data_IF_857260415692
#
_entry.id   IF_857260415692
#
_cell.length_a   1.000
_cell.length_b   1.000
_cell.length_c   1.000
_cell.angle_alpha   90.00
_cell.angle_beta   90.00
_cell.angle_gamma   90.00
#
_symmetry.space_group_name_H-M   'P 1'
#
loop_
_entity.id
_entity.type
_entity.pdbx_description
1 polymer ?
#
# COMPACT_ATOMS: atom_id res chain seq x y z
N UNK A 1 -11.13 -33.44 -29.58
CA UNK A 1 -11.13 -34.46 -28.88
C UNK A 1 -10.18 -34.61 -28.47
N UNK A 2 -9.57 -35.09 -27.38
CA UNK A 2 -7.62 -35.69 -26.95
C UNK A 2 -8.02 -36.99 -27.47
N UNK A 3 -6.56 -37.01 -28.11
CA UNK A 3 -5.99 -38.60 -27.43
C UNK A 3 -4.40 -38.17 -27.65
N UNK A 4 -4.46 -38.83 -26.27
CA UNK A 4 -2.70 -39.59 -25.99
C UNK A 4 -1.35 -38.75 -26.09
N UNK A 5 -0.82 -37.86 -25.27
CA UNK A 5 0.68 -38.03 -25.09
C UNK A 5 1.56 -38.26 -25.88
N UNK A 6 1.77 -37.27 -26.56
CA UNK A 6 3.08 -36.71 -27.14
C UNK A 6 4.38 -37.14 -25.89
N UNK A 7 5.15 -37.74 -26.75
CA UNK A 7 6.09 -38.05 -25.71
C UNK A 7 7.10 -37.32 -26.81
N UNK A 8 8.41 -36.84 -26.79
CA UNK A 8 9.23 -36.29 -27.41
C UNK A 8 10.12 -35.78 -26.61
N UNK A 9 11.50 -36.35 -27.20
CA UNK A 9 12.61 -35.32 -26.52
C UNK A 9 13.04 -34.03 -27.64
N UNK A 10 13.62 -33.36 -26.69
CA UNK A 10 14.16 -31.74 -27.54
C UNK A 10 13.93 -31.53 -28.68
N UNK A 11 14.49 -32.53 -29.51
CA UNK A 11 14.51 -32.49 -30.88
C UNK A 11 13.32 -32.49 -32.20
N UNK A 12 12.61 -33.51 -31.36
CA UNK A 12 10.87 -33.79 -32.14
C UNK A 12 9.89 -32.97 -31.88
N UNK A 13 10.12 -32.27 -30.26
CA UNK A 13 9.53 -31.17 -29.68
C UNK A 13 8.92 -29.79 -30.87
N UNK A 14 10.57 -29.35 -31.28
CA UNK A 14 10.18 -28.42 -32.18
C UNK A 14 10.06 -29.28 -33.64
N UNK A 15 9.93 -30.39 -34.17
CA UNK A 15 9.74 -30.94 -35.19
C UNK A 15 8.16 -31.13 -35.11
N UNK A 16 7.49 -31.74 -34.24
CA UNK A 16 5.90 -31.87 -33.88
C UNK A 16 5.24 -29.60 -33.89
N UNK A 17 5.93 -29.42 -33.59
CA UNK A 17 5.40 -28.00 -33.25
C UNK A 17 5.92 -27.02 -34.39
N UNK A 18 6.73 -27.64 -35.34
CA UNK A 18 6.96 -27.11 -36.77
C UNK A 18 5.82 -27.87 -37.63
N UNK A 19 5.70 -28.93 -37.78
CA UNK A 19 4.67 -30.10 -38.67
C UNK A 19 3.42 -29.81 -38.36
N UNK A 20 3.09 -29.34 -37.26
CA UNK A 20 1.66 -29.19 -36.94
C UNK A 20 1.30 -27.06 -37.19
N UNK A 21 2.20 -26.61 -37.93
CA UNK A 21 2.04 -25.16 -38.20
C UNK A 21 2.21 -24.14 -37.34
N UNK A 22 3.00 -24.10 -35.92
CA UNK A 22 2.95 -23.28 -34.66
C UNK A 22 4.41 -22.87 -34.85
N UNK A 23 5.34 -23.02 -35.65
CA UNK A 23 6.30 -21.97 -35.68
C UNK A 23 6.51 -21.32 -37.13
N UNK A 24 6.18 -19.97 -37.29
CA UNK A 24 6.64 -19.11 -38.08
C UNK A 24 8.11 -18.46 -37.56
N UNK A 25 9.30 -18.60 -38.50
CA UNK A 25 10.13 -17.39 -37.97
C UNK A 25 10.98 -18.08 -36.50
N UNK A 26 10.71 -19.01 -36.07
CA UNK A 26 10.75 -19.69 -34.52
C UNK A 26 9.84 -18.45 -33.09
N UNK A 27 9.30 -18.08 -33.59
CA UNK A 27 8.11 -16.92 -32.77
C UNK A 27 6.99 -18.05 -32.71
N UNK A 28 7.04 -18.80 -31.09
CA UNK A 28 6.19 -18.96 -30.78
C UNK A 28 4.48 -18.27 -30.36
N UNK A 29 4.78 -17.20 -30.73
CA UNK A 29 3.93 -16.03 -30.27
C UNK A 29 2.19 -16.81 -30.48
N UNK A 30 1.31 -16.08 -29.53
CA UNK A 30 0.09 -17.03 -29.57
C UNK A 30 -0.03 -18.25 -29.77
N UNK A 31 0.59 -18.95 -29.73
CA UNK A 31 1.15 -20.68 -30.25
C UNK A 31 -0.30 -21.51 -29.16
N UNK A 32 -0.94 -22.10 -29.65
CA UNK A 32 -1.55 -22.80 -28.84
C UNK A 32 -1.11 -24.68 -28.37
N UNK A 33 -0.94 -24.33 -27.33
CA UNK A 33 0.17 -24.89 -26.65
C UNK A 33 -0.13 -25.51 -25.02
N UNK A 34 -1.80 -26.31 -25.27
CA UNK A 34 -2.66 -26.22 -23.77
C UNK A 34 -2.17 -27.46 -24.14
N UNK A 35 -2.10 -27.99 -22.69
CA UNK A 35 -1.81 -29.64 -22.46
C UNK A 35 -0.89 -30.18 -23.35
N UNK A 36 0.30 -29.62 -23.62
CA UNK A 36 1.62 -29.78 -24.66
C UNK A 36 2.49 -31.10 -23.49
N UNK A 37 3.37 -31.42 -24.15
CA UNK A 37 4.09 -32.67 -23.30
C UNK A 37 5.55 -31.88 -23.74
N UNK A 38 5.96 -31.02 -22.86
CA UNK A 38 7.15 -30.07 -22.96
C UNK A 38 8.54 -30.17 -22.01
N UNK A 39 8.35 -31.47 -21.77
CA UNK A 39 9.06 -31.89 -20.48
C UNK A 39 10.09 -31.98 -20.75
N UNK A 40 11.50 -31.18 -19.75
CA UNK A 40 12.62 -31.39 -19.94
C UNK A 40 13.65 -30.40 -21.71
N UNK A 41 12.11 -29.91 -22.44
CA UNK A 41 12.35 -29.41 -23.47
C UNK A 41 12.89 -28.26 -23.33
N UNK A 42 14.27 -28.10 -23.82
CA UNK A 42 14.84 -26.46 -24.92
C UNK A 42 14.12 -25.39 -25.08
N UNK A 43 14.04 -24.60 -24.79
CA UNK A 43 12.82 -23.30 -24.88
C UNK A 43 13.68 -22.17 -24.71
N UNK A 44 15.08 -21.80 -24.31
CA UNK A 44 15.98 -20.71 -23.86
C UNK A 44 15.68 -20.07 -25.29
N UNK A 45 15.21 -18.65 -24.65
CA UNK A 45 15.10 -17.37 -25.54
C UNK A 45 14.25 -17.57 -26.45
N UNK A 46 13.13 -18.60 -26.52
CA UNK A 46 12.40 -18.21 -27.17
C UNK A 46 10.82 -17.25 -26.95
N UNK A 47 10.22 -17.09 -28.04
CA UNK A 47 9.17 -15.90 -28.07
C UNK A 47 7.88 -16.40 -28.08
N UNK A 48 7.42 -16.49 -26.81
CA UNK A 48 6.27 -17.20 -26.64
C UNK A 48 4.75 -15.99 -26.30
N UNK A 49 4.63 -15.25 -25.85
CA UNK A 49 4.33 -13.63 -25.90
C UNK A 49 3.02 -14.17 -26.12
N UNK A 50 1.79 -14.37 -25.18
CA UNK A 50 0.42 -14.35 -25.46
C UNK A 50 0.16 -15.83 -25.76
N UNK A 51 1.20 -16.79 -26.09
CA UNK A 51 0.57 -18.39 -25.90
C UNK A 51 -0.26 -18.62 -25.37
N UNK A 52 -0.96 -20.16 -25.49
CA UNK A 52 -1.57 -20.63 -24.54
C UNK A 52 -0.27 -22.15 -24.07
N UNK A 53 -0.33 -21.82 -23.00
CA UNK A 53 0.69 -23.06 -22.33
C UNK A 53 0.36 -23.87 -21.27
N UNK A 54 -1.89 -23.50 -21.09
CA UNK A 54 -2.42 -23.94 -19.80
C UNK A 54 -2.21 -25.28 -19.62
N UNK A 55 -2.19 -26.17 -18.78
CA UNK A 55 -2.26 -27.44 -18.48
C UNK A 55 -0.89 -28.20 -19.00
N UNK A 56 -0.07 -27.60 -19.50
CA UNK A 56 1.28 -28.35 -20.31
C UNK A 56 2.35 -28.61 -18.75
N UNK A 57 2.90 -29.37 -19.91
CA UNK A 57 3.86 -30.40 -18.47
C UNK A 57 5.27 -29.54 -19.39
N UNK A 58 6.02 -28.72 -18.42
CA UNK A 58 7.05 -28.33 -18.62
C UNK A 58 7.97 -28.38 -17.05
N UNK A 59 7.65 -29.42 -16.98
CA UNK A 59 8.50 -30.23 -15.68
C UNK A 59 10.28 -30.20 -16.03
N UNK A 60 11.23 -29.49 -15.60
CA UNK A 60 12.40 -29.63 -16.01
C UNK A 60 13.03 -28.97 -17.45
N UNK A 61 12.20 -28.62 -18.01
CA UNK A 61 12.32 -27.23 -18.78
C UNK A 61 13.22 -26.64 -18.70
N UNK A 62 14.38 -26.00 -19.72
CA UNK A 62 14.94 -24.81 -19.91
C UNK A 62 14.29 -23.42 -20.79
N UNK A 63 13.78 -22.82 -19.74
CA UNK A 63 12.95 -21.41 -20.23
C UNK A 63 14.08 -20.47 -19.91
N UNK A 64 15.29 -20.54 -19.58
CA UNK A 64 15.90 -19.17 -19.30
C UNK A 64 15.94 -18.37 -20.47
N UNK A 65 15.57 -16.79 -20.39
CA UNK A 65 15.25 -15.89 -20.89
C UNK A 65 14.36 -15.83 -21.78
N UNK A 66 13.53 -16.73 -22.17
CA UNK A 66 12.16 -16.79 -22.76
C UNK A 66 11.21 -15.60 -22.47
N UNK A 67 10.47 -15.78 -23.55
CA UNK A 67 9.60 -14.43 -23.72
C UNK A 67 8.04 -15.14 -23.42
N UNK A 68 7.30 -15.12 -22.35
CA UNK A 68 6.43 -15.29 -21.87
C UNK A 68 5.39 -14.14 -21.64
N UNK A 69 5.76 -12.62 -22.00
CA UNK A 69 4.46 -11.55 -21.64
C UNK A 69 3.39 -11.99 -22.19
N UNK A 70 2.58 -11.55 -21.25
CA UNK A 70 0.85 -12.15 -21.63
C UNK A 70 0.34 -13.40 -22.00
N UNK A 71 1.39 -14.84 -21.88
CA UNK A 71 0.96 -15.88 -21.98
C UNK A 71 0.26 -16.22 -20.75
N UNK A 72 -0.92 -17.66 -21.44
CA UNK A 72 -1.40 -18.94 -19.98
C UNK A 72 -0.35 -19.56 -19.81
N UNK A 73 -0.37 -19.80 -19.07
CA UNK A 73 0.39 -20.86 -17.87
C UNK A 73 -0.79 -21.26 -17.19
N UNK A 74 -1.72 -21.04 -17.01
CA UNK A 74 -2.50 -21.57 -15.57
C UNK A 74 -2.62 -23.28 -15.69
N UNK A 75 -2.54 -23.76 -14.37
CA UNK A 75 -2.54 -25.41 -14.34
C UNK A 75 -1.15 -25.59 -14.73
N UNK A 76 -0.16 -25.30 -15.63
CA UNK A 76 1.31 -25.68 -15.79
C UNK A 76 1.48 -26.59 -15.30
N UNK A 77 2.87 -27.58 -15.76
CA UNK A 77 3.58 -28.07 -14.18
C UNK A 77 4.51 -27.67 -14.93
N UNK A 78 5.28 -27.19 -14.05
CA UNK A 78 6.95 -26.31 -14.22
C UNK A 78 7.96 -27.08 -12.89
N UNK A 79 7.77 -27.93 -12.61
CA UNK A 79 8.40 -28.45 -11.21
C UNK A 79 10.02 -28.62 -11.56
N UNK A 80 11.04 -27.97 -10.59
CA UNK A 80 12.59 -28.19 -11.33
C UNK A 80 12.64 -27.58 -12.70
N UNK A 81 12.23 -26.94 -12.96
CA UNK A 81 12.00 -26.16 -14.60
C UNK A 81 13.31 -24.92 -14.52
N UNK A 82 14.08 -24.38 -14.94
CA UNK A 82 14.98 -23.33 -14.99
C UNK A 82 14.31 -22.18 -15.90
N UNK A 83 13.77 -20.95 -15.58
CA UNK A 83 13.30 -19.70 -15.97
C UNK A 83 14.01 -18.78 -15.54
N UNK A 84 14.86 -18.87 -15.95
CA UNK A 84 15.91 -17.54 -15.26
C UNK A 84 15.85 -16.48 -16.59
N UNK A 85 16.32 -14.97 -15.68
CA UNK A 85 16.28 -13.84 -16.51
C UNK A 85 14.67 -13.73 -17.59
N UNK A 86 13.79 -14.58 -17.36
CA UNK A 86 12.58 -14.63 -18.64
C UNK A 86 11.93 -13.89 -17.95
N UNK A 87 10.96 -13.39 -19.05
CA UNK A 87 10.41 -12.18 -18.62
C UNK A 87 8.61 -13.03 -18.73
N UNK A 88 7.87 -12.76 -17.80
CA UNK A 88 6.65 -12.85 -17.34
C UNK A 88 5.76 -12.23 -16.80
N UNK A 89 5.82 -10.91 -17.67
CA UNK A 89 5.08 -9.46 -17.40
C UNK A 89 3.64 -9.92 -18.03
N UNK A 90 2.98 -9.78 -16.86
CA UNK A 90 1.13 -10.10 -17.46
C UNK A 90 0.89 -11.05 -17.67
N UNK A 91 1.40 -12.31 -17.34
CA UNK A 91 1.07 -13.34 -17.41
C UNK A 91 0.14 -14.08 -16.76
N UNK A 92 -0.56 -14.65 -16.95
CA UNK A 92 -1.46 -15.88 -16.24
C UNK A 92 -0.86 -17.05 -15.73
N UNK A 93 -0.83 -17.50 -14.41
CA UNK A 93 0.16 -18.27 -13.65
C UNK A 93 -0.78 -18.93 -12.51
N UNK A 94 -1.93 -18.81 -13.03
CA UNK A 94 -2.43 -19.61 -11.70
C UNK A 94 -2.82 -20.92 -11.69
N UNK A 95 -2.54 -21.13 -9.97
CA UNK A 95 -2.06 -22.86 -9.81
C UNK A 95 -1.36 -23.73 -10.85
N UNK A 96 -0.24 -22.90 -11.23
CA UNK A 96 1.24 -23.56 -11.99
C UNK A 96 1.81 -23.96 -10.46
N UNK A 97 2.51 -25.16 -10.69
CA UNK A 97 3.25 -25.79 -10.14
C UNK A 97 5.01 -25.40 -10.13
N UNK A 98 5.38 -24.65 -9.44
CA UNK A 98 6.81 -23.85 -9.87
C UNK A 98 8.12 -24.87 -8.89
N UNK A 99 7.66 -25.62 -7.91
CA UNK A 99 8.27 -26.46 -7.24
C UNK A 99 9.80 -26.83 -6.96
N UNK A 100 10.52 -26.06 -6.57
CA UNK A 100 11.83 -26.40 -7.14
C UNK A 100 12.42 -25.62 -8.09
N UNK A 101 11.48 -24.88 -8.81
CA UNK A 101 11.73 -24.04 -10.24
C UNK A 101 13.10 -22.82 -10.15
N UNK A 102 13.37 -22.42 -11.07
CA UNK A 102 14.68 -21.76 -10.61
C UNK A 102 14.43 -20.28 -11.62
N UNK A 103 13.78 -19.26 -10.73
CA UNK A 103 13.42 -17.65 -11.32
C UNK A 103 14.20 -16.91 -11.31
N UNK A 104 15.34 -16.53 -11.06
CA UNK A 104 16.00 -15.79 -10.88
C UNK A 104 16.55 -14.68 -11.66
N UNK A 105 15.78 -13.26 -11.33
CA UNK A 105 16.10 -12.13 -12.21
C UNK A 105 15.07 -12.68 -12.86
N UNK A 106 13.75 -12.88 -12.91
CA UNK A 106 12.54 -13.22 -13.50
C UNK A 106 11.70 -12.19 -13.72
N UNK A 107 11.28 -11.40 -14.68
CA UNK A 107 9.72 -10.12 -14.25
C UNK A 107 8.83 -10.92 -14.39
N UNK A 108 8.41 -10.59 -13.38
CA UNK A 108 6.67 -11.16 -12.91
C UNK A 108 5.87 -10.04 -12.77
N UNK A 109 6.22 -8.87 -13.38
CA UNK A 109 5.61 -7.49 -13.07
C UNK A 109 4.08 -7.95 -13.48
N UNK A 110 2.93 -7.07 -12.35
CA UNK A 110 2.03 -8.03 -13.04
C UNK A 110 0.93 -8.92 -13.00
N UNK A 111 2.04 -9.64 -13.07
CA UNK A 111 1.69 -11.91 -13.15
C UNK A 111 0.41 -12.12 -12.40
N UNK A 112 -0.25 -12.93 -12.52
CA UNK A 112 -1.23 -13.50 -11.71
C UNK A 112 -1.26 -14.92 -11.81
N UNK A 113 -0.24 -15.25 -10.50
CA UNK A 113 0.24 -16.46 -9.60
C UNK A 113 -0.72 -16.91 -8.61
N UNK A 114 -1.75 -16.50 -8.27
CA UNK A 114 -3.27 -17.06 -7.91
C UNK A 114 -3.40 -18.30 -7.47
N UNK A 115 -3.10 -18.76 -6.54
CA UNK A 115 -2.71 -20.30 -5.57
C UNK A 115 -1.74 -21.14 -6.59
N UNK A 116 -0.91 -20.48 -6.88
CA UNK A 116 0.07 -21.02 -7.90
C UNK A 116 1.17 -21.87 -6.59
N UNK A 117 1.93 -22.81 -6.75
CA UNK A 117 2.75 -23.90 -5.82
C UNK A 117 4.24 -23.26 -6.12
N UNK A 118 4.77 -22.09 -5.70
CA UNK A 118 6.48 -22.19 -5.56
C UNK A 118 7.20 -22.84 -4.20
N UNK A 119 6.77 -23.88 -3.62
CA UNK A 119 7.87 -24.25 -2.88
C UNK A 119 8.93 -24.47 -2.94
N UNK A 120 10.16 -24.18 -2.11
CA UNK A 120 11.49 -24.00 -2.58
C UNK A 120 11.93 -23.34 -4.00
N UNK A 121 11.09 -22.71 -4.51
CA UNK A 121 11.50 -21.96 -5.79
C UNK A 121 12.24 -20.76 -5.55
N UNK A 122 13.47 -20.64 -6.75
CA UNK A 122 14.02 -19.28 -6.21
C UNK A 122 13.97 -18.50 -7.26
N UNK A 123 13.33 -17.25 -6.47
CA UNK A 123 12.89 -16.11 -7.26
C UNK A 123 13.90 -14.64 -6.33
N UNK A 124 15.17 -15.10 -6.53
CA UNK A 124 16.05 -14.15 -6.00
C UNK A 124 16.18 -12.72 -6.92
N UNK A 125 16.45 -11.86 -6.77
CA UNK A 125 16.58 -10.58 -7.78
C UNK A 125 15.41 -10.42 -8.65
N UNK A 126 13.97 -11.25 -8.12
CA UNK A 126 13.18 -11.54 -9.64
C UNK A 126 12.32 -10.06 -9.22
N UNK A 127 11.70 -9.16 -10.53
CA UNK A 127 10.67 -8.42 -10.39
C UNK A 127 9.55 -8.78 -10.24
N UNK A 128 8.69 -8.96 -8.96
CA UNK A 128 7.11 -9.08 -8.73
C UNK A 128 6.23 -7.81 -8.38
N UNK A 129 6.64 -6.90 -8.60
CA UNK A 129 5.97 -5.81 -8.41
C UNK A 129 4.72 -5.95 -9.15
N UNK A 130 3.56 -5.39 -8.09
CA UNK A 130 1.90 -5.64 -8.42
C UNK A 130 1.45 -6.56 -8.31
N UNK A 131 2.24 -8.30 -8.41
CA UNK A 131 1.84 -9.27 -8.91
C UNK A 131 1.05 -9.86 -7.17
N UNK A 132 -0.05 -10.61 -8.22
CA UNK A 132 -1.02 -11.14 -7.29
C UNK A 132 -1.07 -12.69 -7.43
N UNK A 133 -0.43 -13.13 -5.60
CA UNK A 133 -0.21 -14.93 -5.54
C UNK A 133 -1.11 -14.33 -4.57
N UNK A 134 -2.32 -14.58 -4.60
CA UNK A 134 -3.36 -14.89 -3.10
C UNK A 134 -4.02 -15.74 -3.05
N UNK A 135 -3.46 -16.81 -1.89
CA UNK A 135 -3.38 -18.00 -1.61
C UNK A 135 -2.31 -19.09 -2.19
N UNK A 136 -0.91 -17.86 -2.40
CA UNK A 136 -0.32 -19.04 -3.12
C UNK A 136 1.03 -19.92 -2.17
N UNK A 137 1.56 -21.04 -2.33
CA UNK A 137 2.15 -21.62 -1.88
C UNK A 137 3.61 -21.32 -1.59
N UNK A 138 4.13 -20.47 -0.79
CA UNK A 138 5.68 -19.82 -1.15
C UNK A 138 6.70 -20.28 -0.12
N UNK A 139 6.35 -21.63 0.73
CA UNK A 139 6.91 -22.20 1.66
C UNK A 139 8.42 -22.37 1.15
N UNK A 140 9.60 -21.88 1.97
CA UNK A 140 10.85 -22.66 1.19
C UNK A 140 11.46 -21.70 0.53
N UNK A 141 10.13 -20.36 -0.40
CA UNK A 141 10.62 -19.65 -1.31
C UNK A 141 12.43 -19.02 -1.20
N UNK A 142 12.68 -18.70 -1.74
CA UNK A 142 14.11 -17.37 -1.78
C UNK A 142 13.43 -16.08 -2.60
N UNK A 143 13.21 -15.65 -1.88
CA UNK A 143 13.14 -14.36 -2.41
C UNK A 143 14.06 -12.80 -2.17
N UNK A 144 15.17 -13.45 -1.61
CA UNK A 144 16.29 -12.43 -1.43
C UNK A 144 16.64 -11.70 -2.21
N UNK A 145 16.32 -10.54 -2.31
CA UNK A 145 16.95 -8.48 -3.16
C UNK A 145 15.54 -8.82 -4.68
N UNK A 146 14.44 -9.77 -4.03
CA UNK A 146 13.49 -9.15 -5.11
C UNK A 146 12.76 -8.10 -5.14
N UNK A 147 12.16 -7.61 -6.06
CA UNK A 147 10.98 -6.28 -5.76
C UNK A 147 9.74 -6.82 -5.84
N UNK A 148 8.92 -6.95 -4.20
CA UNK A 148 7.55 -7.05 -4.13
C UNK A 148 6.67 -6.02 -4.14
N UNK A 149 6.86 -4.65 -4.38
CA UNK A 149 6.17 -3.49 -4.34
C UNK A 149 5.28 -3.56 -5.09
N UNK A 150 3.61 -3.36 -3.98
CA UNK A 150 2.56 -3.54 -4.28
C UNK A 150 1.98 -4.45 -4.80
N UNK A 151 2.62 -5.74 -4.41
CA UNK A 151 2.12 -7.22 -4.59
C UNK A 151 0.85 -7.81 -3.65
N UNK A 152 -0.03 -8.95 -4.18
CA UNK A 152 -1.17 -8.80 -3.83
C UNK A 152 -0.49 -10.43 -2.90
N UNK A 153 0.00 -11.11 -1.37
CA UNK A 153 0.32 -12.24 -1.19
C UNK A 153 -0.70 -11.88 0.11
N UNK A 154 -2.06 -12.48 -0.16
CA UNK A 154 -3.48 -12.99 1.03
C UNK A 154 -2.99 -14.10 1.49
N UNK A 155 -3.64 -14.35 2.57
CA UNK A 155 -4.02 -15.98 2.90
C UNK A 155 -2.73 -16.74 2.03
N UNK A 156 -1.61 -16.95 2.03
CA UNK A 156 -0.77 -17.24 1.21
C UNK A 156 0.58 -18.00 2.39
N UNK A 157 1.23 -19.18 2.18
CA UNK A 157 2.13 -19.40 3.26
C UNK A 157 3.11 -19.29 2.89
N UNK A 158 4.28 -18.31 3.40
CA UNK A 158 5.81 -17.75 3.43
C UNK A 158 6.38 -18.50 4.37
N UNK A 159 6.08 -19.70 5.40
CA UNK A 159 7.08 -20.17 6.39
C UNK A 159 8.22 -20.96 5.94
N UNK A 160 9.19 -20.94 6.42
CA UNK A 160 10.79 -20.75 5.93
C UNK A 160 10.95 -19.94 4.60
N UNK A 161 10.32 -19.25 3.94
CA UNK A 161 10.73 -18.30 3.03
C UNK A 161 12.15 -17.29 3.27
N UNK A 162 12.86 -16.94 2.01
CA UNK A 162 14.19 -16.32 2.57
C UNK A 162 13.73 -14.78 1.79
N UNK A 163 13.40 -14.23 2.68
CA UNK A 163 13.29 -12.51 2.21
C UNK A 163 14.16 -11.79 2.24
N UNK A 164 15.20 -12.06 2.67
CA UNK A 164 16.75 -10.95 2.56
C UNK A 164 16.64 -9.75 1.79
N UNK A 165 17.01 -8.83 2.22
CA UNK A 165 16.97 -7.61 1.78
C UNK A 165 15.33 -7.23 0.64
N UNK A 166 14.72 -8.06 0.55
CA UNK A 166 13.22 -7.58 -0.65
C UNK A 166 12.85 -6.38 -0.20
N UNK A 167 12.42 -6.03 -1.02
CA UNK A 167 11.30 -4.61 -1.21
C UNK A 167 9.75 -5.21 -1.23
N UNK A 168 9.19 -4.76 -0.08
CA UNK A 168 7.74 -5.64 0.72
C UNK A 168 6.89 -3.94 0.63
N UNK A 169 7.08 -3.24 0.44
CA UNK A 169 6.87 -1.67 0.02
C UNK A 169 5.01 -1.73 -0.32
N UNK A 170 4.28 -1.17 0.31
CA UNK A 170 3.11 -1.44 -0.30
C UNK A 170 2.07 -3.24 -0.50
N UNK A 171 3.05 -3.87 0.27
CA UNK A 171 2.64 -5.04 0.32
C UNK A 171 1.60 -5.59 1.12
N UNK A 172 0.29 -6.57 0.54
CA UNK A 172 -0.57 -6.59 1.64
C UNK A 172 -0.31 -8.32 1.65
N UNK A 173 0.46 -8.69 2.90
CA UNK A 173 0.05 -9.92 3.81
C UNK A 173 -0.76 -10.47 5.07
N UNK A 174 -2.08 -9.87 4.41
CA UNK A 174 -3.20 -10.22 4.87
C UNK A 174 -3.22 -11.95 5.52
N UNK A 175 -3.63 -12.23 6.64
CA UNK A 175 -4.54 -13.60 6.89
C UNK A 175 -2.83 -14.82 6.58
N UNK A 176 -1.78 -14.40 6.17
CA UNK A 176 -0.62 -14.81 5.61
C UNK A 176 0.34 -15.15 6.88
N UNK A 177 1.23 -16.52 6.65
CA UNK A 177 2.10 -17.09 7.18
C UNK A 177 3.44 -16.73 7.21
N UNK A 178 3.84 -16.61 7.68
CA UNK A 178 5.50 -15.96 7.88
C UNK A 178 6.79 -16.70 8.67
N UNK A 179 5.99 -18.24 9.18
CA UNK A 179 6.95 -18.17 10.30
C UNK A 179 8.22 -18.89 10.02
N UNK A 180 9.12 -18.69 10.58
CA UNK A 180 11.00 -19.08 10.82
C UNK A 180 11.17 -18.36 9.53
N UNK A 181 10.55 -17.51 9.02
CA UNK A 181 10.99 -16.97 7.40
C UNK A 181 12.12 -15.78 7.74
N UNK A 182 12.98 -15.29 7.19
CA UNK A 182 14.35 -14.85 7.10
C UNK A 182 13.81 -13.36 6.71
N UNK A 183 13.49 -12.49 7.61
CA UNK A 183 13.12 -10.87 7.01
C UNK A 183 14.61 -9.85 7.28
N UNK A 184 15.35 -10.24 6.96
CA UNK A 184 16.69 -9.57 7.63
C UNK A 184 17.03 -8.43 6.52
N UNK A 185 17.03 -7.23 6.80
CA UNK A 185 17.21 -5.98 5.60
C UNK A 185 15.80 -5.80 4.61
N UNK A 186 14.55 -6.73 5.00
CA UNK A 186 13.26 -6.38 4.25
C UNK A 186 12.80 -5.49 4.58
N UNK A 187 12.27 -4.95 3.34
CA UNK A 187 11.63 -3.21 3.72
C UNK A 187 10.01 -3.72 3.86
N UNK A 188 9.63 -3.68 5.05
CA UNK A 188 8.30 -3.69 5.27
C UNK A 188 7.29 -2.73 5.75
N UNK A 189 8.08 -1.19 4.86
CA UNK A 189 6.65 0.04 4.18
C UNK A 189 5.57 -0.08 4.07
N UNK A 190 4.65 0.58 5.39
CA UNK A 190 2.99 0.49 4.59
C UNK A 190 2.74 -1.11 4.14
N UNK A 191 3.17 -2.55 4.84
CA UNK A 191 2.72 -3.47 4.81
C UNK A 191 1.37 -3.70 5.26
N UNK A 192 0.51 -4.16 4.96
CA UNK A 192 -0.68 -4.89 5.60
C UNK A 192 -0.26 -6.15 6.35
N UNK A 193 -0.22 -5.92 7.32
CA UNK A 193 0.03 -7.24 8.28
C UNK A 193 -0.69 -7.87 9.22
N UNK A 194 -2.66 -7.70 8.75
CA UNK A 194 -3.13 -8.23 9.56
C UNK A 194 -3.76 -9.25 9.51
N UNK A 195 -3.62 -9.91 10.71
CA UNK A 195 -3.56 -11.41 11.21
C UNK A 195 -2.86 -12.63 10.33
N UNK A 196 -1.65 -11.45 10.21
CA UNK A 196 -0.04 -12.32 10.01
C UNK A 196 0.43 -13.23 10.91
N UNK A 197 0.79 -14.14 10.74
CA UNK A 197 1.54 -14.80 11.94
C UNK A 197 3.06 -14.29 11.47
N UNK A 198 3.95 -14.02 12.62
CA UNK A 198 4.92 -13.75 12.59
C UNK A 198 5.98 -14.97 13.57
N UNK A 199 5.83 -16.32 13.83
CA UNK A 199 5.96 -17.19 14.82
C UNK A 199 7.21 -17.45 14.45
N UNK A 200 8.62 -16.96 14.83
CA UNK A 200 9.81 -17.16 14.83
C UNK A 200 10.89 -16.71 13.58
N UNK A 201 9.88 -15.44 13.40
CA UNK A 201 10.23 -14.95 11.84
C UNK A 201 11.54 -14.16 12.59
N UNK A 202 12.89 -14.18 11.32
CA UNK A 202 14.01 -13.12 12.14
C UNK A 202 14.16 -12.11 11.22
N UNK A 203 14.55 -11.17 12.37
CA UNK A 203 14.66 -9.80 12.06
C UNK A 203 16.06 -9.23 12.34
N UNK A 204 16.21 -8.44 11.58
CA UNK A 204 17.42 -7.56 11.57
C UNK A 204 17.86 -6.76 10.36
N UNK A 205 17.73 -5.31 11.00
CA UNK A 205 17.87 -4.32 10.08
C UNK A 205 16.48 -4.20 9.10
N UNK A 206 15.45 -4.22 9.61
CA UNK A 206 13.89 -4.96 9.21
C UNK A 206 13.67 -3.58 9.19
N UNK A 207 13.01 -3.08 8.28
CA UNK A 207 12.38 -1.64 8.07
C UNK A 207 10.72 -1.93 8.55
N UNK A 208 10.38 -1.60 9.90
CA UNK A 208 8.67 -1.10 9.84
C UNK A 208 8.53 0.48 10.01
N UNK A 209 7.90 0.48 8.58
CA UNK A 209 7.67 1.83 8.75
C UNK A 209 5.97 1.81 8.41
N UNK A 210 5.34 2.93 8.92
CA UNK A 210 3.98 3.13 8.81
C UNK A 210 2.84 1.91 8.68
N UNK A 211 3.30 1.06 9.62
CA UNK A 211 3.02 -0.52 9.64
C UNK A 211 1.77 -0.61 10.63
N UNK A 212 0.42 -1.43 10.46
CA UNK A 212 -0.45 -1.32 11.89
C UNK A 212 0.10 -3.28 12.06
N UNK A 213 0.64 -3.36 13.89
CA UNK A 213 0.83 -4.50 13.89
C UNK A 213 0.01 -5.05 15.22
N UNK A 214 -1.49 -4.38 14.84
CA UNK A 214 -2.30 -4.37 16.25
C UNK A 214 -3.02 -5.70 16.05
N UNK A 215 -3.16 -6.17 14.89
CA UNK A 215 -3.72 -7.39 14.81
C UNK A 215 -2.45 -8.42 13.98
N UNK A 216 -1.21 -8.50 14.29
CA UNK A 216 -0.10 -9.40 13.76
C UNK A 216 0.16 -10.19 14.90
N UNK A 217 0.38 -11.62 14.75
CA UNK A 217 0.35 -12.47 16.10
C UNK A 217 1.74 -12.83 15.94
N UNK A 218 2.55 -13.06 17.00
CA UNK A 218 3.07 -13.67 17.71
C UNK A 218 4.44 -12.61 17.83
N UNK A 219 4.74 -11.50 17.50
CA UNK A 219 5.26 -10.18 17.97
C UNK A 219 6.48 -10.81 18.45
N UNK A 220 6.23 -11.39 19.85
CA UNK A 220 6.88 -11.60 21.20
C UNK A 220 8.07 -13.14 20.87
N UNK A 221 7.40 -13.65 19.89
CA UNK A 221 8.52 -14.97 19.36
C UNK A 221 9.54 -14.41 18.36
N UNK A 222 9.49 -13.31 17.84
CA UNK A 222 10.35 -12.73 16.41
C UNK A 222 11.92 -12.83 17.46
N UNK A 223 12.58 -13.51 16.59
CA UNK A 223 14.06 -13.44 16.95
C UNK A 223 14.99 -12.28 16.16
N UNK A 224 15.67 -11.78 16.95
CA UNK A 224 16.22 -10.93 16.13
C UNK A 224 18.01 -10.49 16.21
N UNK A 225 18.29 -10.72 14.85
CA UNK A 225 19.80 -11.24 14.59
C UNK A 225 20.71 -9.72 15.04
N UNK A 226 19.97 -8.60 14.53
CA UNK A 226 20.17 -6.59 14.63
C UNK A 226 19.00 -6.11 15.16
N UNK A 227 19.47 -4.80 15.99
CA UNK A 227 18.48 -3.87 15.85
C UNK A 227 17.73 -3.62 14.12
N UNK A 228 16.26 -3.40 14.28
CA UNK A 228 15.49 -2.69 13.22
C UNK A 228 14.49 -1.42 13.38
N UNK A 229 14.04 -1.28 12.49
CA UNK A 229 13.42 0.19 11.99
C UNK A 229 12.30 0.31 12.57
N UNK A 230 11.73 0.91 13.69
CA UNK A 230 10.05 1.30 13.84
C UNK A 230 9.77 2.77 14.38
N UNK A 231 8.78 3.16 13.24
CA UNK A 231 8.99 4.50 13.64
C UNK A 231 7.81 4.77 14.18
N UNK A 232 7.19 6.31 14.58
CA UNK A 232 6.38 6.25 15.18
C UNK A 232 4.38 6.29 14.68
N UNK A 233 4.57 6.13 13.75
CA UNK A 233 3.70 6.09 13.20
C UNK A 233 2.87 4.64 13.21
N UNK A 234 3.81 3.95 12.71
CA UNK A 234 4.00 1.86 13.19
C UNK A 234 3.57 2.00 14.80
N UNK A 235 4.32 2.63 15.78
CA UNK A 235 3.82 2.95 17.20
C UNK A 235 2.20 3.46 17.53
N UNK A 236 2.00 4.03 16.85
CA UNK A 236 0.69 4.61 17.12
C UNK A 236 -0.24 3.86 16.55
N UNK A 237 -0.26 3.29 15.38
CA UNK A 237 -1.79 2.67 15.08
C UNK A 237 -1.23 1.46 15.10
N UNK A 238 -0.22 0.48 15.71
CA UNK A 238 -0.29 -0.75 16.53
C UNK A 238 -0.78 -1.05 17.73
N UNK A 239 -0.47 0.39 18.74
CA UNK A 239 -1.44 0.11 19.95
C UNK A 239 -0.18 -0.88 20.31
N UNK A 240 -0.81 -1.21 21.77
CA UNK A 240 -0.01 -2.10 22.95
C UNK A 240 0.93 -3.16 22.18
N UNK A 241 2.32 -2.95 21.95
CA UNK A 241 3.31 -4.00 21.48
C UNK A 241 3.99 -4.82 22.49
N UNK A 242 4.48 -5.97 21.95
CA UNK A 242 5.33 -6.70 23.58
C UNK A 242 6.82 -5.75 23.68
N UNK A 243 6.69 -5.74 25.04
CA UNK A 243 8.14 -4.96 25.50
C UNK A 243 9.39 -5.85 25.00
N UNK A 244 9.37 -6.81 24.93
CA UNK A 244 10.67 -7.98 24.56
C UNK A 244 10.46 -7.67 22.55
N UNK A 245 9.48 -7.72 22.12
CA UNK A 245 9.40 -7.36 20.68
C UNK A 245 10.08 -5.87 20.32
N UNK A 246 9.72 -4.82 21.25
CA UNK A 246 10.11 -3.06 21.20
C UNK A 246 11.57 -3.37 21.73
N UNK A 247 12.17 -4.05 22.68
CA UNK A 247 13.70 -3.78 22.71
C UNK A 247 14.43 -4.77 21.74
N UNK A 248 13.93 -5.91 20.94
CA UNK A 248 14.36 -6.54 19.69
C UNK A 248 14.35 -5.63 18.38
N UNK A 249 13.65 -4.45 18.55
CA UNK A 249 13.69 -3.17 17.72
C UNK A 249 15.01 -2.59 18.07
N UNK A 250 15.49 -2.84 19.35
CA UNK A 250 16.54 -1.77 19.44
C UNK A 250 16.32 -0.54 20.65
N UNK A 251 14.88 -0.05 20.71
CA UNK A 251 14.30 0.83 21.56
C UNK A 251 15.15 0.20 23.16
N UNK A 252 15.46 1.30 23.80
CA UNK A 252 16.44 1.61 25.18
C UNK A 252 14.77 1.51 25.96
N UNK A 253 15.01 0.78 26.95
CA UNK A 253 13.85 0.74 28.34
C UNK A 253 13.17 1.95 28.60
N UNK A 254 14.44 3.05 29.03
CA UNK A 254 13.51 4.23 29.13
C UNK A 254 12.42 4.69 28.09
N UNK A 255 12.89 4.67 27.01
CA UNK A 255 11.72 5.04 25.79
C UNK A 255 10.03 4.04 25.64
N UNK A 256 10.49 2.76 26.10
CA UNK A 256 9.60 1.89 26.20
C UNK A 256 8.27 1.78 27.23
N UNK A 257 9.36 2.74 28.62
CA UNK A 257 8.52 3.13 29.73
C UNK A 257 7.61 4.33 29.49
N UNK A 258 8.08 5.42 28.63
CA UNK A 258 7.66 6.68 28.18
C UNK A 258 6.39 6.34 27.22
N UNK A 259 6.55 5.29 26.24
CA UNK A 259 5.47 4.71 25.88
C UNK A 259 4.66 4.59 25.80
N UNK A 260 5.12 3.52 27.22
CA UNK A 260 3.40 3.07 28.00
C UNK A 260 2.79 4.08 28.91
N UNK A 261 3.51 5.43 29.38
CA UNK A 261 2.30 6.37 29.86
C UNK A 261 2.18 7.23 29.08
N UNK A 262 2.92 7.50 28.04
CA UNK A 262 1.95 8.24 27.13
C UNK A 262 0.61 7.64 26.63
N UNK A 263 0.51 5.99 26.36
CA UNK A 263 -0.36 5.69 26.21
C UNK A 263 -1.55 5.70 27.29
N UNK A 264 -1.38 5.89 28.69
CA UNK A 264 -2.33 5.66 29.79
C UNK A 264 -3.13 7.13 29.59
N UNK A 265 -2.12 8.15 29.01
CA UNK A 265 -2.55 9.26 28.77
C UNK A 265 -3.43 9.56 27.61
N UNK A 266 -4.84 9.30 27.97
CA UNK A 266 -6.06 9.32 26.17
C UNK A 266 -5.32 11.16 25.71
N UNK A 267 -4.61 11.03 24.94
CA UNK A 267 -4.05 12.40 24.29
C UNK A 267 -4.77 11.99 23.14
N UNK A 268 -5.87 12.58 22.97
CA UNK A 268 -6.56 12.77 21.72
C UNK A 268 -5.46 13.45 20.46
N UNK A 269 -4.46 12.92 20.25
CA UNK A 269 -3.47 13.76 19.30
C UNK A 269 -4.37 14.05 17.95
N UNK A 270 -4.93 14.76 17.89
CA UNK A 270 -5.45 15.24 16.65
C UNK A 270 -4.29 15.96 15.56
N UNK A 271 -4.33 15.16 14.44
CA UNK A 271 -3.55 15.82 13.36
C UNK A 271 -4.12 16.65 12.45
N UNK A 272 -3.72 17.73 12.37
CA UNK A 272 -4.67 18.86 11.02
C UNK A 272 -3.43 19.02 9.60
N UNK A 273 -4.47 19.38 8.85
CA UNK A 273 -3.71 19.48 7.35
C UNK A 273 -4.70 21.10 7.49
N UNK A 274 -3.84 22.21 6.83
CA UNK A 274 -4.31 23.58 6.74
C UNK A 274 -4.17 23.47 5.21
N UNK A 275 -5.65 23.61 4.43
CA UNK A 275 -5.57 23.17 2.89
C UNK A 275 -6.07 24.53 2.35
N UNK A 276 -5.25 25.53 1.81
CA UNK A 276 -5.54 26.88 1.29
C UNK A 276 -5.46 27.21 -0.41
N UNK A 277 -5.51 28.41 -0.71
CA UNK A 277 -5.04 28.75 -2.10
C UNK A 277 -3.65 29.83 -1.70
N UNK A 278 -2.86 29.75 -2.61
CA UNK A 278 -1.91 30.87 -2.88
C UNK A 278 -2.34 32.01 -2.31
N UNK A 279 -3.61 32.34 -2.56
CA UNK A 279 -3.92 34.13 -2.00
C UNK A 279 -4.21 34.52 -0.34
N UNK A 280 -4.23 32.75 0.16
CA UNK A 280 -4.82 32.70 1.81
C UNK A 280 -3.27 32.16 2.55
N UNK A 281 -2.23 32.53 1.66
CA UNK A 281 -0.96 31.61 2.18
C UNK A 281 -0.73 32.42 3.32
N UNK A 282 -0.65 34.03 3.65
CA UNK A 282 -0.41 34.83 5.10
C UNK A 282 -1.16 33.88 5.94
N UNK A 283 -2.42 34.29 5.72
CA UNK A 283 -3.39 33.40 6.81
C UNK A 283 -3.02 31.80 7.53
N UNK A 284 -2.93 31.17 6.13
CA UNK A 284 -2.70 29.88 6.47
C UNK A 284 -1.32 29.31 7.05
N UNK A 285 -0.09 30.49 7.20
CA UNK A 285 0.86 30.75 7.55
C UNK A 285 0.88 31.20 9.26
N UNK A 286 0.30 32.40 9.50
CA UNK A 286 -0.06 32.74 10.60
C UNK A 286 -0.56 31.81 11.54
N UNK A 287 -1.75 31.40 11.06
CA UNK A 287 -2.59 30.13 11.94
C UNK A 287 -1.81 28.68 12.03
N UNK A 288 -1.19 28.41 11.23
CA UNK A 288 0.30 27.54 11.62
C UNK A 288 1.02 27.56 12.60
N UNK A 289 1.71 29.05 12.97
CA UNK A 289 2.32 29.31 13.75
C UNK A 289 1.54 29.29 15.29
N UNK A 290 0.67 29.95 15.20
CA UNK A 290 -0.31 29.81 16.38
C UNK A 290 -0.86 28.46 16.65
N UNK A 291 -1.32 27.68 15.82
CA UNK A 291 -1.65 26.23 16.22
C UNK A 291 -0.27 25.31 16.72
N UNK A 292 1.10 25.62 16.24
CA UNK A 292 1.99 24.71 16.83
C UNK A 292 1.90 25.20 17.97
N UNK A 293 2.30 26.30 18.39
CA UNK A 293 2.43 27.13 19.50
C UNK A 293 1.42 26.39 20.81
N UNK A 294 0.00 26.43 20.31
CA UNK A 294 -0.65 25.58 20.91
C UNK A 294 -0.92 23.94 21.46
N UNK A 295 0.39 23.92 20.64
CA UNK A 295 0.78 22.18 20.69
C UNK A 295 -0.32 21.15 19.43
N UNK A 296 -0.91 22.17 18.57
CA UNK A 296 -1.50 21.14 18.00
C UNK A 296 -0.66 20.85 16.92
N UNK A 297 -0.76 19.54 16.05
CA UNK A 297 0.33 19.00 14.98
C UNK A 297 -0.34 19.45 13.86
N UNK A 298 0.30 20.37 13.20
CA UNK A 298 -0.36 20.61 11.94
C UNK A 298 0.72 20.73 10.74
N UNK A 299 -0.17 20.91 9.64
CA UNK A 299 0.54 20.79 8.01
C UNK A 299 0.46 22.07 7.32
N UNK A 300 0.84 22.76 6.43
CA UNK A 300 0.66 23.69 5.14
C UNK A 300 0.56 22.30 3.51
N UNK A 301 -0.79 23.04 3.30
CA UNK A 301 -1.36 22.44 1.78
C UNK A 301 -1.46 23.61 1.37
N UNK A 302 -0.49 24.25 0.65
CA UNK A 302 -0.83 25.18 -0.93
C UNK A 302 -0.99 25.05 -1.93
N UNK A 303 -2.13 25.11 -2.80
CA UNK A 303 -2.17 25.04 -3.98
C UNK A 303 -1.83 26.23 -4.83
N UNK A 304 -0.72 25.75 -5.33
CA UNK A 304 -0.30 26.79 -7.04
C UNK A 304 -1.08 26.64 -7.52
N UNK A 305 -1.44 27.62 -8.58
CA UNK A 305 -2.78 27.69 -10.07
C UNK A 305 -1.56 26.81 -11.14
N UNK A 306 -0.67 27.10 -10.99
CA UNK A 306 -0.02 25.84 -11.94
C UNK A 306 0.28 24.38 -11.45
N UNK A 307 -0.03 23.85 -10.45
CA UNK A 307 0.17 22.89 -10.05
C UNK A 307 -1.71 21.65 -9.88
N UNK A 308 -1.94 21.85 -10.51
CA UNK A 308 -3.08 20.71 -10.41
C UNK A 308 -2.89 19.24 -9.94
N UNK A 309 -1.47 18.79 -10.32
CA UNK A 309 -0.91 17.61 -9.43
C UNK A 309 -0.04 17.88 -8.20
N UNK A 310 -1.00 18.52 -7.05
CA UNK A 310 -0.62 18.01 -5.92
C UNK A 310 -0.35 16.87 -5.58
N UNK A 311 0.47 15.96 -5.18
CA UNK A 311 0.68 14.75 -4.87
C UNK A 311 -0.10 14.39 -3.82
N UNK A 312 -1.39 13.80 -4.13
CA UNK A 312 -2.26 12.79 -3.03
C UNK A 312 -1.62 12.26 -2.03
N UNK A 313 -0.45 13.00 -1.28
CA UNK A 313 -0.32 12.20 -0.12
C UNK A 313 -0.32 11.11 0.89
N UNK A 314 -1.20 10.23 0.84
CA UNK A 314 -1.79 9.35 1.46
C UNK A 314 -1.95 9.67 2.84
N UNK A 315 -3.72 10.29 2.72
CA UNK A 315 -3.53 11.34 3.54
C UNK A 315 -3.93 10.78 5.18
N UNK A 316 -2.74 10.83 6.25
CA UNK A 316 -2.93 10.06 7.24
C UNK A 316 -3.34 10.84 8.17
N UNK A 317 -3.52 11.93 8.03
CA UNK A 317 -4.65 13.38 8.80
C UNK A 317 -5.87 13.08 9.96
N UNK A 318 -6.24 13.46 10.65
CA UNK A 318 -7.42 13.51 11.22
C UNK A 318 -8.17 14.08 11.20
N UNK A 319 -8.06 15.40 10.68
CA UNK A 319 -9.12 16.60 10.46
C UNK A 319 -8.29 17.58 8.88
N UNK A 320 -9.00 18.38 8.47
CA UNK A 320 -8.43 18.66 7.27
C UNK A 320 -9.26 20.46 7.90
N UNK A 321 -8.24 21.66 8.05
CA UNK A 321 -8.93 22.69 8.05
C UNK A 321 -9.03 23.28 6.73
N UNK A 322 -10.12 23.76 5.96
CA UNK A 322 -10.10 23.99 5.00
C UNK A 322 -10.38 26.11 4.38
N UNK A 323 -9.00 26.51 4.23
CA UNK A 323 -9.53 28.08 3.94
C UNK A 323 -10.65 28.41 3.08
N UNK A 324 -11.55 28.59 3.32
CA UNK A 324 -13.17 28.87 2.85
C UNK A 324 -13.23 30.40 2.35
N UNK A 325 -12.15 30.74 1.39
CA UNK A 325 -12.31 32.24 0.73
C UNK A 325 -12.67 31.96 -0.63
N UNK A 326 -12.96 33.15 -1.24
CA UNK A 326 -13.16 32.73 -3.04
C UNK A 326 -12.03 32.62 -3.55
N UNK A 327 -10.74 33.21 -2.83
CA UNK A 327 -9.77 32.40 -4.05
C UNK A 327 -9.61 30.85 -3.78
N UNK A 328 -10.00 30.19 -2.78
CA UNK A 328 -9.77 29.14 -2.55
C UNK A 328 -11.33 28.06 -3.35
N UNK A 329 -12.69 28.72 -2.93
CA UNK A 329 -13.64 27.59 -3.17
C UNK A 329 -13.92 27.79 -4.74
N UNK A 330 -13.23 29.09 -5.53
CA UNK A 330 -13.97 28.71 -7.02
C UNK A 330 -12.59 28.46 -7.83
N UNK A 331 -11.78 27.53 -6.98
CA UNK A 331 -10.75 26.94 -7.53
C UNK A 331 -10.84 25.03 -7.82
N UNK A 332 -11.12 24.52 -8.94
CA UNK A 332 -11.02 23.24 -9.40
C UNK A 332 -10.87 22.16 -7.80
N UNK A 333 -9.59 22.03 -7.39
CA UNK A 333 -9.19 21.30 -6.60
C UNK A 333 -10.06 21.37 -5.18
N UNK A 334 -9.97 22.76 -4.85
CA UNK A 334 -11.04 22.96 -3.33
C UNK A 334 -12.32 21.72 -3.74
N UNK A 335 -13.38 21.47 -4.45
CA UNK A 335 -14.37 20.25 -4.75
C UNK A 335 -13.68 18.91 -5.00
N UNK A 336 -12.14 18.73 -5.01
CA UNK A 336 -11.78 17.30 -5.15
C UNK A 336 -11.37 16.88 -3.39
N UNK A 337 -10.67 18.30 -3.03
CA UNK A 337 -10.22 18.11 -1.64
C UNK A 337 -11.54 17.42 -0.29
N UNK A 338 -12.53 18.90 -0.75
CA UNK A 338 -13.86 18.40 -0.15
C UNK A 338 -14.60 16.95 -0.41
N UNK A 339 -14.90 16.69 -1.53
CA UNK A 339 -15.37 15.30 -1.90
C UNK A 339 -14.22 14.52 -1.53
N UNK A 340 -13.17 14.28 -1.31
CA UNK A 340 -12.42 13.34 -0.36
C UNK A 340 -12.38 13.21 0.92
N UNK A 341 -12.58 14.27 1.76
CA UNK A 341 -13.09 14.28 3.17
C UNK A 341 -14.07 14.04 3.56
N UNK A 342 -14.91 13.97 2.69
CA UNK A 342 -16.52 13.08 2.89
C UNK A 342 -16.59 11.75 3.00
N UNK A 343 -15.93 11.64 1.89
CA UNK A 343 -16.02 9.90 1.58
C UNK A 343 -15.20 9.45 2.82
N UNK A 344 -14.13 9.99 3.09
CA UNK A 344 -13.19 8.92 4.11
C UNK A 344 -14.85 9.03 5.40
N UNK A 345 -15.09 10.56 5.81
CA UNK A 345 -16.09 10.75 6.97
C UNK A 345 -16.98 9.19 6.84
N UNK A 346 -17.08 9.06 5.35
CA UNK A 346 -18.38 7.67 5.31
C UNK A 346 -17.60 6.40 5.28
N UNK A 347 -16.34 6.07 5.30
CA UNK A 347 -15.99 5.02 5.08
C UNK A 347 -15.37 4.55 6.64
N UNK A 348 -15.14 5.35 7.30
CA UNK A 348 -14.87 5.38 8.60
C UNK A 348 -15.70 4.67 9.36
N UNK A 349 -15.66 3.07 9.71
CA UNK A 349 -16.50 2.56 10.58
C UNK A 349 -16.76 2.71 11.79
N UNK A 350 -15.73 3.81 12.85
CA UNK A 350 -15.97 4.14 14.14
C UNK A 350 -16.98 4.58 14.80
N UNK A 351 -17.29 3.95 16.09
CA UNK A 351 -18.61 4.61 16.69
C UNK A 351 -18.41 6.26 17.22
N UNK A 352 -17.57 6.69 16.65
CA UNK A 352 -17.03 8.37 16.97
C UNK A 352 -16.80 8.76 16.06
N UNK A 353 -17.88 9.06 14.87
CA UNK A 353 -17.74 9.74 13.85
C UNK A 353 -17.49 11.35 13.78
N UNK A 354 -15.94 11.62 13.80
CA UNK A 354 -15.34 12.98 13.82
C UNK A 354 -15.46 13.68 12.39
N UNK A 355 -15.85 14.46 12.46
CA UNK A 355 -15.98 15.40 11.33
C UNK A 355 -14.42 15.67 10.70
N UNK A 356 -14.19 15.60 9.58
CA UNK A 356 -12.84 15.74 8.84
C UNK A 356 -12.51 16.89 8.31
N UNK A 357 -13.37 17.38 7.70
CA UNK A 357 -13.73 19.09 7.40
C UNK A 357 -14.19 19.75 8.08
N UNK A 358 -13.55 20.95 8.28
CA UNK A 358 -13.77 21.75 9.10
C UNK A 358 -13.48 23.15 7.89
N UNK A 359 -14.38 23.60 8.13
CA UNK A 359 -14.86 25.25 6.56
C UNK A 359 -13.96 26.53 8.15
N UNK A 360 -13.03 26.87 7.71
CA UNK A 360 -12.56 28.20 8.03
C UNK A 360 -13.13 29.86 6.95
N UNK A 361 -14.01 30.14 7.54
CA UNK A 361 -14.63 31.07 6.97
C UNK A 361 -13.84 32.49 6.57
N UNK A 362 -13.24 33.24 5.73
CA UNK A 362 -12.51 34.72 5.82
C UNK A 362 -13.09 35.37 4.92
N UNK A 363 -13.88 34.67 4.05
CA UNK A 363 -14.28 36.58 3.70
C UNK A 363 -15.69 36.27 3.35
N UNK A 364 -16.45 35.46 3.86
CA UNK A 364 -18.04 35.64 3.54
C UNK A 364 -18.07 35.19 2.59
N UNK A 365 -17.80 34.28 1.30
CA UNK A 365 -17.71 34.31 0.15
C UNK A 365 -18.85 32.60 0.15
N UNK A 366 -18.48 31.63 1.36
CA UNK A 366 -18.74 30.11 1.61
C UNK A 366 -20.26 30.67 1.51
N UNK A 367 -21.25 31.76 2.33
CA UNK A 367 -22.73 32.06 2.01
C UNK A 367 -23.28 32.93 1.02
N UNK A 368 -22.52 33.12 0.11
CA UNK A 368 -23.11 33.79 -1.16
C UNK A 368 -23.59 32.62 -1.94
N UNK A 369 -24.73 33.46 -2.98
CA UNK A 369 -25.25 32.45 -3.68
C UNK A 369 -24.24 32.27 -5.12
N UNK A 370 -23.49 33.09 -5.75
CA UNK A 370 -22.12 32.73 -6.49
C UNK A 370 -21.56 31.03 -6.19
N UNK A 371 -20.85 31.61 -4.90
CA UNK A 371 -20.55 29.66 -3.86
C UNK A 371 -21.31 28.86 -4.12
N UNK A 372 -22.72 29.13 -3.53
CA UNK A 372 -23.46 27.63 -3.99
C UNK A 372 -23.49 27.29 -4.92
N UNK A 373 -23.60 28.25 -6.17
CA UNK A 373 -24.25 27.61 -7.71
C UNK A 373 -22.87 27.04 -8.16
N UNK A 374 -21.43 27.20 -7.78
CA UNK A 374 -20.72 26.84 -7.97
C UNK A 374 -19.64 25.66 -7.48
N UNK A 375 -19.89 25.73 -6.05
CA UNK A 375 -19.53 24.37 -5.54
C UNK A 375 -20.36 23.36 -5.18
N UNK A 376 -19.95 22.33 -5.86
CA UNK A 376 -20.56 21.12 -5.87
C UNK A 376 -21.33 20.36 -4.73
N UNK A 377 -20.76 20.61 -4.04
CA UNK A 377 -21.11 20.20 -2.33
C UNK A 377 -21.04 20.66 -0.95
N UNK A 378 -21.73 22.30 -1.67
CA UNK A 378 -22.28 23.73 -1.00
C UNK A 378 -23.08 23.17 0.40
N UNK A 379 -23.51 22.80 0.34
CA UNK A 379 -24.46 22.57 1.56
C UNK A 379 -23.56 21.52 2.74
N UNK A 380 -23.70 20.34 2.24
CA UNK A 380 -22.23 19.58 3.13
C UNK A 380 -20.83 20.67 3.70
N UNK A 381 -20.73 21.41 3.01
CA UNK A 381 -19.59 22.11 3.50
C UNK A 381 -20.57 23.33 4.60
N UNK A 382 -21.56 23.87 4.09
CA UNK A 382 -21.72 24.71 5.36
C UNK A 382 -22.85 24.01 6.21
N UNK A 383 -23.32 22.76 6.22
CA UNK A 383 -24.16 22.10 7.27
C UNK A 383 -22.74 21.25 8.41
N UNK A 384 -21.55 22.07 8.06
CA UNK A 384 -20.60 21.65 8.90
C UNK A 384 -20.42 22.81 10.54
N UNK A 385 -19.50 22.56 11.11
CA UNK A 385 -19.25 23.72 12.05
C UNK A 385 -18.16 24.70 11.52
N UNK A 386 -17.84 25.57 11.03
CA UNK A 386 -17.32 26.17 10.51
C UNK A 386 -16.72 27.47 11.70
N UNK A 387 -15.76 27.58 11.34
CA UNK A 387 -14.95 28.74 12.32
C UNK A 387 -15.06 30.27 11.45
N UNK A 388 -15.32 31.66 11.68
CA UNK A 388 -15.23 32.68 11.35
C UNK A 388 -14.18 33.49 11.62
N UNK A 389 -13.26 33.91 10.42
CA UNK A 389 -11.93 34.56 10.67
C UNK A 389 -12.33 35.97 9.10
N UNK A 390 -13.15 36.34 9.72
CA UNK A 390 -13.84 37.47 9.00
C UNK A 390 -13.02 38.82 9.47
N UNK A 391 -12.43 39.51 9.02
CA UNK A 391 -11.54 40.57 8.57
C UNK A 391 -10.64 40.76 10.04
N UNK A 392 -9.80 39.72 9.93
CA UNK A 392 -9.17 39.42 11.76
C UNK A 392 -8.11 40.27 11.54
N UNK A 393 -8.33 41.82 11.38
CA UNK A 393 -7.28 42.89 12.09
C UNK A 393 -6.97 42.94 13.20
N UNK A 394 -7.90 42.86 13.84
CA UNK A 394 -7.37 42.90 15.84
C UNK A 394 -7.02 41.34 15.82
N UNK A 395 -5.57 41.26 16.60
CA UNK A 395 -5.00 39.83 16.61
C UNK A 395 -5.64 39.59 18.07
N UNK A 396 -5.95 40.03 19.02
CA UNK A 396 -7.01 39.65 19.88
C UNK A 396 -8.42 38.62 19.68
N UNK A 397 -8.80 39.25 18.65
CA UNK A 397 -9.92 38.42 17.58
C UNK A 397 -9.73 36.74 16.87
N UNK A 398 -8.57 37.29 16.43
CA UNK A 398 -8.09 36.10 15.53
C UNK A 398 -7.52 35.13 16.53
N UNK A 399 -7.11 35.65 18.12
CA UNK A 399 -6.20 34.49 19.02
C UNK A 399 -7.76 33.87 19.82
N UNK A 400 -8.58 34.38 19.73
CA UNK A 400 -10.12 34.15 20.05
C UNK A 400 -10.50 33.05 19.72
N UNK A 401 -10.72 33.20 17.91
CA UNK A 401 -11.00 32.35 17.17
C UNK A 401 -10.19 30.95 16.89
N UNK A 402 -8.79 31.26 16.95
CA UNK A 402 -7.88 29.58 17.39
C UNK A 402 -8.06 29.42 18.31
N UNK A 403 -8.55 29.97 19.85
CA UNK A 403 -8.50 29.09 20.98
C UNK A 403 -9.97 28.14 20.55
N UNK A 404 -10.97 28.78 20.01
CA UNK A 404 -12.21 27.83 19.99
C UNK A 404 -12.07 26.64 18.90
N UNK A 405 -10.93 27.17 17.77
CA UNK A 405 -10.76 25.84 17.05
C UNK A 405 -9.82 25.12 17.54
N UNK A 406 -8.96 25.39 18.20
CA UNK A 406 -8.13 24.20 19.32
C UNK A 406 -9.01 23.38 20.63
N UNK A 407 -9.55 24.17 20.92
CA UNK A 407 -10.65 23.08 21.80
C UNK A 407 -11.93 22.36 20.86
N UNK A 408 -12.47 22.90 19.94
CA UNK A 408 -13.29 21.69 18.97
C UNK A 408 -12.12 20.65 18.78
N UNK A 409 -11.09 20.82 18.17
CA UNK A 409 -9.95 19.67 17.79
C UNK A 409 -9.28 18.70 18.99
N UNK A 410 -9.25 19.72 20.01
CA UNK A 410 -8.85 18.49 21.48
C UNK A 410 -10.02 17.82 21.90
N UNK A 411 -11.57 18.09 21.17
CA UNK A 411 -12.68 17.54 22.16
C UNK A 411 -13.08 17.55 23.27
N UNK A 412 -12.36 19.41 23.54
CA UNK A 412 -12.92 19.21 24.68
C UNK A 412 -13.92 20.64 24.79
N UNK A 413 -15.67 20.55 24.23
CA UNK A 413 -16.11 21.27 24.37
C UNK A 413 -17.78 20.54 24.03
N UNK A 414 -18.63 20.16 24.93
CA UNK A 414 -19.71 20.09 24.49
C UNK A 414 -20.03 21.88 24.77
N UNK A 415 -20.47 22.76 23.32
CA UNK A 415 -20.65 24.32 23.34
C UNK A 415 -21.61 24.04 22.65
N UNK A 416 -23.38 23.77 22.99
CA UNK A 416 -24.26 24.54 22.47
C UNK A 416 -23.76 25.62 22.56
N UNK A 417 -24.49 26.41 20.92
CA UNK A 417 -24.06 27.86 20.29
C UNK A 417 -25.37 28.46 21.46
N UNK A 418 -24.40 29.93 21.77
CA UNK A 418 -25.68 30.91 22.42
C UNK A 418 -26.29 30.84 21.19
N UNK A 419 -27.50 30.48 20.59
CA UNK A 419 -28.49 31.48 19.49
C UNK A 419 -28.40 32.79 19.14
N UNK A 420 -27.17 33.20 19.55
CA UNK A 420 -27.67 34.76 18.96
C UNK A 420 -26.76 35.56 18.31
N UNK A 421 -26.29 34.46 17.36
CA UNK A 421 -25.67 34.88 15.81
C UNK A 421 -26.23 34.50 15.03
N UNK A 422 -27.19 33.99 14.83
CA UNK A 422 -27.68 34.53 13.51
C UNK A 422 -28.61 35.45 12.99
N UNK A 423 -27.41 36.65 12.60
CA UNK A 423 -28.05 38.01 11.95
C UNK A 423 -28.72 37.71 10.65
N UNK A 424 -29.98 38.70 10.60
CA UNK A 424 -30.87 38.85 9.84
C UNK A 424 -29.94 39.26 8.58
#
# INVERSE_FOLDING_TARGET
MLREGVYVETQEALYELTSRGWLHDGSLNGAQLSGARLNGADLRGAILSRADLSDADLNVAQLDRVRLTGARLNGAALQGSSIMEADLMDSYLMGTNLTDAKLNGTNLTYAALNKAILRNASLREANLSGASLLSADLEGVNLAYANLLGAKIHRSNLNHAILEAADLRDVSLRESTLQRTDCIKANFSSVDLANCDLEGALFGHTILSDTDLSQTKCLDTIQHAAPSFIDVATLIKSGMLPEVFLRGMGLPDDTIDHLADLRRRSVDWQTVLITYSYDDAEFAEELYEVLQDRGVRCWLNGYDTHSEEGDAGVHTWDAMLLCCSKASLTRTWAAREIRWAIDQERTTKNEFRRQKLIPLNLDGYLFTEDCRTRLPMWEQVVDRKHFPFLDSTDAADFDLHVDQLVNALQGRGNFSLPEDLLFD
#
